data_IF_177652116540
#
_entry.id   IF_177652116540
#
_cell.length_a   1.000
_cell.length_b   1.000
_cell.length_c   1.000
_cell.angle_alpha   90.00
_cell.angle_beta   90.00
_cell.angle_gamma   90.00
#
_symmetry.space_group_name_H-M   'P 1'
#
loop_
_entity.id
_entity.type
_entity.pdbx_description
1 polymer ?
#
# COMPACT_ATOMS: atom_id res chain seq x y z
N UNK A 1 -30.04 46.07 -40.37
CA UNK A 1 -29.40 45.66 -38.89
C UNK A 1 -29.69 44.23 -38.60
N UNK A 2 -30.31 43.41 -38.74
CA UNK A 2 -30.49 42.31 -37.91
C UNK A 2 -29.76 41.45 -38.91
N UNK A 3 -29.39 41.28 -39.91
CA UNK A 3 -28.84 40.42 -40.85
C UNK A 3 -27.07 40.35 -40.24
N UNK A 4 -27.05 41.57 -40.35
CA UNK A 4 -25.28 42.44 -39.65
C UNK A 4 -24.88 41.27 -38.40
N UNK A 5 -26.23 41.56 -37.56
CA UNK A 5 -26.02 40.67 -36.11
C UNK A 5 -26.06 39.09 -35.50
N UNK A 6 -26.38 38.66 -36.81
CA UNK A 6 -26.67 37.12 -37.08
C UNK A 6 -25.29 36.97 -37.95
N UNK A 7 -24.49 37.40 -39.06
CA UNK A 7 -23.27 37.39 -39.37
C UNK A 7 -22.20 37.40 -38.22
N UNK A 8 -22.44 38.54 -37.59
CA UNK A 8 -21.22 38.77 -36.13
C UNK A 8 -21.13 37.78 -35.31
N UNK A 9 -23.10 37.17 -34.86
CA UNK A 9 -22.99 36.20 -33.75
C UNK A 9 -22.62 34.50 -34.84
N UNK A 10 -22.67 34.78 -36.06
CA UNK A 10 -21.90 33.43 -36.81
C UNK A 10 -20.19 33.06 -36.71
N UNK A 11 -19.78 34.79 -36.86
CA UNK A 11 -18.41 34.29 -36.74
C UNK A 11 -17.50 34.29 -35.07
N UNK A 12 -18.69 34.88 -33.97
CA UNK A 12 -17.81 34.58 -32.64
C UNK A 12 -18.20 33.48 -32.37
N UNK A 13 -19.07 32.49 -32.43
CA UNK A 13 -19.19 31.20 -32.73
C UNK A 13 -18.40 30.08 -32.99
N UNK A 14 -17.75 30.12 -34.12
CA UNK A 14 -16.67 29.40 -35.06
C UNK A 14 -15.40 29.44 -34.43
N UNK A 15 -15.18 30.98 -33.76
CA UNK A 15 -13.42 30.50 -33.16
C UNK A 15 -13.53 29.97 -31.85
N UNK A 16 -14.67 30.21 -30.96
CA UNK A 16 -14.99 29.28 -30.03
C UNK A 16 -15.22 27.89 -29.94
N UNK A 17 -15.92 27.36 -31.05
CA UNK A 17 -15.71 25.84 -31.22
C UNK A 17 -14.72 25.40 -31.79
N UNK A 18 -13.72 26.50 -32.78
CA UNK A 18 -12.52 25.68 -32.95
C UNK A 18 -11.65 25.76 -31.78
N UNK A 19 -11.73 26.92 -30.42
CA UNK A 19 -10.88 26.62 -29.46
C UNK A 19 -11.27 25.72 -28.17
N UNK A 20 -12.13 25.17 -28.32
CA UNK A 20 -12.74 24.05 -27.54
C UNK A 20 -12.55 22.85 -27.94
N UNK A 21 -12.55 22.69 -29.43
CA UNK A 21 -12.31 21.55 -29.84
C UNK A 21 -10.77 20.75 -30.40
N UNK A 22 -9.62 22.24 -30.19
CA UNK A 22 -8.14 22.18 -30.08
C UNK A 22 -8.10 21.99 -28.86
N UNK A 23 -8.55 22.38 -27.38
CA UNK A 23 -8.70 22.50 -26.43
C UNK A 23 -8.90 20.83 -26.00
N UNK A 24 -9.94 20.03 -26.18
CA UNK A 24 -10.22 18.68 -26.29
C UNK A 24 -9.72 17.82 -26.81
N UNK A 25 -8.61 18.21 -27.93
CA UNK A 25 -7.52 17.63 -28.72
C UNK A 25 -6.39 17.45 -27.71
N UNK A 26 -6.13 18.38 -27.54
CA UNK A 26 -5.44 18.62 -26.35
C UNK A 26 -4.86 17.73 -25.34
N UNK A 27 -6.07 17.87 -24.86
CA UNK A 27 -6.42 17.13 -23.47
C UNK A 27 -6.72 15.60 -23.59
N UNK A 28 -6.87 15.03 -24.44
CA UNK A 28 -6.58 13.93 -25.13
C UNK A 28 -5.74 13.54 -25.63
N UNK A 29 -4.64 14.10 -25.85
CA UNK A 29 -3.06 14.11 -26.00
C UNK A 29 -2.58 13.71 -24.93
N UNK A 30 -2.47 14.20 -23.83
CA UNK A 30 -2.17 14.23 -22.32
C UNK A 30 -2.14 13.49 -21.91
N UNK A 31 -3.66 12.68 -22.08
CA UNK A 31 -4.16 11.85 -21.23
C UNK A 31 -3.02 10.54 -20.74
N UNK A 32 -2.33 10.30 -20.09
CA UNK A 32 -1.70 8.77 -20.02
C UNK A 32 -2.38 7.84 -18.94
N UNK A 33 -2.13 6.32 -19.38
CA UNK A 33 -3.63 5.63 -18.61
C UNK A 33 -3.35 5.35 -16.99
N UNK A 34 -4.17 5.66 -16.03
CA UNK A 34 -3.78 4.99 -14.74
C UNK A 34 -3.19 3.75 -14.63
N UNK A 35 -2.61 3.39 -14.60
CA UNK A 35 -1.69 2.26 -14.23
C UNK A 35 -2.10 1.55 -12.39
N UNK A 36 -3.73 2.00 -12.21
CA UNK A 36 -4.52 1.83 -10.77
C UNK A 36 -4.79 -0.23 -10.20
N UNK A 37 -4.61 -0.93 -11.31
CA UNK A 37 -5.11 -1.65 -11.60
C UNK A 37 -4.14 -3.13 -11.38
N UNK A 38 -3.78 -3.11 -10.04
CA UNK A 38 -2.47 -3.79 -9.62
C UNK A 38 -3.20 -5.12 -8.59
N UNK A 39 -3.66 -6.21 -8.94
CA UNK A 39 -3.97 -7.88 -8.63
C UNK A 39 -3.24 -7.57 -7.16
N UNK A 40 -3.32 -7.68 -6.24
CA UNK A 40 -2.57 -8.03 -4.71
C UNK A 40 -3.15 -9.74 -4.66
N UNK A 41 -3.96 -10.67 -5.42
CA UNK A 41 -4.23 -11.97 -5.16
C UNK A 41 -2.48 -12.65 -5.84
N UNK A 42 -2.46 -13.48 -4.65
CA UNK A 42 -1.25 -14.52 -4.76
C UNK A 42 -1.10 -15.08 -3.06
N UNK A 43 0.36 -15.74 -3.46
CA UNK A 43 0.95 -15.87 -2.31
C UNK A 43 2.62 -15.45 -2.19
N UNK A 44 2.45 -14.32 -1.22
CA UNK A 44 3.64 -13.40 -1.19
C UNK A 44 4.51 -13.72 -0.53
N UNK A 45 5.79 -14.05 -1.09
CA UNK A 45 6.87 -15.23 0.10
C UNK A 45 7.59 -13.88 0.88
N UNK A 46 7.78 -14.15 2.68
CA UNK A 46 7.88 -13.33 3.02
C UNK A 46 9.41 -12.69 3.09
N UNK A 47 9.92 -11.38 2.76
CA UNK A 47 10.94 -10.82 2.30
C UNK A 47 11.37 -9.88 3.31
N UNK A 48 12.51 -10.85 4.20
CA UNK A 48 12.68 -9.54 5.61
C UNK A 48 14.25 -8.54 4.56
N UNK A 49 14.10 -7.60 4.37
CA UNK A 49 14.93 -6.16 4.14
C UNK A 49 15.15 -5.23 5.27
N UNK A 50 14.89 -5.87 6.58
CA UNK A 50 15.88 -5.43 8.11
C UNK A 50 16.93 -6.81 8.19
N UNK A 51 18.26 -5.39 8.38
CA UNK A 51 19.31 -6.11 8.75
C UNK A 51 19.57 -7.53 10.39
N UNK A 52 19.52 -8.44 9.13
CA UNK A 52 19.15 -9.60 10.23
C UNK A 52 20.13 -10.10 11.55
N UNK A 53 21.16 -9.07 11.18
CA UNK A 53 22.16 -9.08 12.11
C UNK A 53 22.27 -8.71 13.36
N UNK A 54 21.40 -7.67 13.66
CA UNK A 54 21.21 -6.63 14.64
C UNK A 54 20.42 -6.85 16.27
N UNK A 55 19.55 -7.60 15.63
CA UNK A 55 18.65 -8.35 16.68
C UNK A 55 19.22 -9.78 17.50
N UNK A 56 20.36 -9.63 18.30
CA UNK A 56 20.54 -11.21 19.00
C UNK A 56 19.60 -10.91 20.06
N UNK A 57 18.51 -12.47 20.47
CA UNK A 57 18.01 -12.54 21.70
C UNK A 57 19.20 -11.56 22.96
N UNK A 58 18.32 -10.89 23.65
CA UNK A 58 19.16 -10.40 24.91
C UNK A 58 20.03 -8.62 24.53
N UNK A 59 19.81 -8.33 23.43
CA UNK A 59 20.13 -7.02 23.01
C UNK A 59 19.00 -6.45 23.78
N UNK A 60 18.83 -5.34 24.51
CA UNK A 60 17.93 -4.21 25.19
C UNK A 60 18.15 -2.94 25.02
N UNK A 61 19.39 -2.65 24.01
CA UNK A 61 20.25 -1.24 23.70
C UNK A 61 19.02 -0.39 22.82
N UNK A 62 18.75 0.69 23.21
CA UNK A 62 17.61 1.79 23.21
C UNK A 62 16.49 1.19 23.24
N UNK A 63 15.81 0.34 24.23
CA UNK A 63 14.81 -0.13 24.39
C UNK A 63 14.06 0.52 25.88
N UNK A 64 12.84 1.37 26.04
CA UNK A 64 12.73 2.00 27.27
C UNK A 64 12.16 0.75 28.29
N UNK A 65 12.93 0.01 28.70
CA UNK A 65 12.46 -1.48 29.39
C UNK A 65 13.29 -1.00 30.52
N UNK A 66 11.82 -1.46 32.31
CA UNK A 66 12.94 -1.52 33.76
C UNK A 66 13.47 -3.20 33.93
N UNK A 67 13.92 -3.35 34.87
CA UNK A 67 14.66 -4.36 35.29
C UNK A 67 13.87 -5.68 35.35
N UNK A 68 12.56 -5.21 36.03
CA UNK A 68 11.31 -5.89 35.26
C UNK A 68 10.94 -6.72 34.34
N UNK A 69 10.98 -5.79 33.29
CA UNK A 69 10.69 -6.21 31.71
C UNK A 69 12.32 -6.94 31.47
N UNK A 70 12.88 -6.45 31.58
CA UNK A 70 14.51 -7.20 31.45
C UNK A 70 14.33 -8.98 31.82
N UNK A 71 14.24 -9.02 32.37
CA UNK A 71 14.03 -10.42 33.47
C UNK A 71 12.67 -11.34 32.45
N UNK A 72 11.93 -10.77 32.37
CA UNK A 72 10.90 -11.22 31.72
C UNK A 72 11.55 -11.41 30.09
N UNK A 73 11.97 -10.88 29.64
CA UNK A 73 12.83 -10.85 28.21
C UNK A 73 13.61 -12.20 28.43
N UNK A 74 14.47 -11.66 29.29
CA UNK A 74 15.39 -13.36 29.69
C UNK A 74 15.12 -14.42 29.85
N UNK A 75 13.59 -14.60 30.37
CA UNK A 75 13.36 -15.93 30.91
C UNK A 75 12.48 -16.43 29.68
N UNK A 76 12.71 -16.23 28.32
CA UNK A 76 11.89 -16.63 26.98
C UNK A 76 12.89 -17.60 26.75
N UNK A 77 11.71 -18.57 26.10
CA UNK A 77 12.69 -19.67 25.77
C UNK A 77 12.14 -20.22 24.31
N UNK A 78 13.20 -20.45 22.95
CA UNK A 78 12.78 -20.64 21.60
C UNK A 78 11.62 -21.83 21.39
N UNK A 79 11.32 -22.71 22.42
CA UNK A 79 10.70 -23.74 23.08
C UNK A 79 8.82 -23.90 22.96
N UNK A 80 9.09 -22.17 23.28
CA UNK A 80 7.46 -21.39 23.68
C UNK A 80 6.81 -21.27 22.67
N UNK A 81 7.28 -21.25 21.38
CA UNK A 81 6.45 -21.52 19.62
C UNK A 81 6.35 -22.85 19.50
N UNK A 82 6.89 -23.76 19.80
CA UNK A 82 6.07 -24.74 19.47
C UNK A 82 5.42 -25.67 20.83
N UNK A 83 5.20 -25.18 21.67
CA UNK A 83 4.32 -25.58 22.63
C UNK A 83 2.73 -25.51 22.36
N UNK A 84 2.33 -26.98 22.19
CA UNK A 84 0.74 -26.88 21.38
C UNK A 84 -0.08 -25.96 22.63
N UNK A 85 -0.06 -25.81 23.80
CA UNK A 85 -0.90 -25.28 24.64
C UNK A 85 -0.67 -23.26 24.24
N UNK A 86 0.21 -23.14 23.91
CA UNK A 86 -0.16 -21.58 22.94
C UNK A 86 0.44 -21.45 22.05
N UNK A 87 -0.62 -22.35 21.01
CA UNK A 87 -0.52 -21.99 19.76
C UNK A 87 -1.45 -20.47 19.23
N UNK A 88 -2.61 -20.93 20.13
CA UNK A 88 -3.55 -19.36 20.49
C UNK A 88 -3.08 -18.57 21.01
N UNK A 89 -1.68 -18.41 21.20
CA UNK A 89 -1.32 -16.62 21.98
C UNK A 89 -0.71 -16.41 20.83
N UNK A 90 -1.55 -14.67 20.40
CA UNK A 90 -0.55 -14.11 19.45
C UNK A 90 1.12 -13.92 19.24
N UNK A 91 1.02 -14.27 18.02
CA UNK A 91 2.61 -14.27 18.04
C UNK A 91 3.26 -12.67 18.20
N UNK A 92 4.33 -12.87 18.37
CA UNK A 92 4.59 -10.68 18.79
C UNK A 92 4.94 -10.09 17.33
N UNK A 93 4.41 -9.19 17.28
CA UNK A 93 4.15 -7.99 16.12
C UNK A 93 5.93 -8.86 14.91
N UNK A 94 6.88 -8.65 15.89
CA UNK A 94 7.95 -9.12 15.11
C UNK A 94 8.03 -10.69 14.81
N UNK A 95 7.16 -11.91 15.18
CA UNK A 95 7.60 -12.79 14.61
C UNK A 95 6.23 -13.01 13.51
N UNK A 96 5.32 -12.02 13.66
CA UNK A 96 4.21 -11.77 12.67
C UNK A 96 4.35 -12.15 10.89
N UNK A 97 5.71 -10.65 11.02
CA UNK A 97 6.18 -10.00 9.75
C UNK A 97 6.96 -11.01 9.39
N UNK A 98 8.31 -11.37 9.96
CA UNK A 98 9.14 -12.07 9.95
C UNK A 98 9.31 -14.11 10.15
N UNK A 99 8.31 -14.35 10.48
CA UNK A 99 7.88 -16.04 10.59
C UNK A 99 8.05 -16.60 9.23
N UNK A 100 8.34 -17.69 9.31
CA UNK A 100 8.53 -18.88 7.80
C UNK A 100 6.99 -18.63 7.67
N UNK A 101 5.63 -17.97 7.72
CA UNK A 101 4.81 -17.94 6.82
C UNK A 101 4.39 -16.69 5.92
N UNK A 102 3.95 -17.66 4.85
CA UNK A 102 3.95 -16.32 3.80
C UNK A 102 2.92 -15.92 3.70
N UNK A 103 2.48 -14.55 3.43
CA UNK A 103 0.90 -13.90 3.12
C UNK A 103 0.02 -14.23 2.17
N UNK A 104 -0.74 -14.73 2.20
CA UNK A 104 -1.80 -15.18 1.00
C UNK A 104 -3.31 -14.17 0.52
N UNK A 105 -3.11 -13.32 -0.09
CA UNK A 105 -4.50 -12.56 -0.05
C UNK A 105 -4.89 -13.07 -1.40
N UNK A 106 -6.79 -13.33 -1.25
CA UNK A 106 -7.78 -13.61 -1.98
C UNK A 106 -8.05 -12.87 -2.33
N UNK A 107 -9.00 -12.24 -3.88
CA UNK A 107 -10.40 -11.64 -3.75
C UNK A 107 -11.42 -12.36 -3.46
N UNK A 108 -12.40 -11.57 -2.75
CA UNK A 108 -14.18 -12.02 -2.54
C UNK A 108 -14.54 -11.18 -3.52
N UNK A 109 -15.63 -12.15 -4.18
CA UNK A 109 -16.36 -11.12 -4.96
C UNK A 109 -17.78 -11.53 -4.26
N UNK A 110 -18.23 -10.38 -3.78
CA UNK A 110 -20.06 -10.63 -2.92
C UNK A 110 -20.90 -10.84 -4.46
N UNK A 111 -21.74 -12.01 -4.14
CA UNK A 111 -22.82 -11.77 -4.99
C UNK A 111 -23.89 -10.86 -5.29
#
# INVERSE_FOLDING_TARGET
>A
MVIQMMINAHTDFLPKACMCVALALLVMLTTVPAFAQVDLAGVWAARNHEDLEGMLPGDYTGLPINDEARTRADAWLLSYQAMPERQCIMYTSHYVVRGPQSLQISSEIDP
#
